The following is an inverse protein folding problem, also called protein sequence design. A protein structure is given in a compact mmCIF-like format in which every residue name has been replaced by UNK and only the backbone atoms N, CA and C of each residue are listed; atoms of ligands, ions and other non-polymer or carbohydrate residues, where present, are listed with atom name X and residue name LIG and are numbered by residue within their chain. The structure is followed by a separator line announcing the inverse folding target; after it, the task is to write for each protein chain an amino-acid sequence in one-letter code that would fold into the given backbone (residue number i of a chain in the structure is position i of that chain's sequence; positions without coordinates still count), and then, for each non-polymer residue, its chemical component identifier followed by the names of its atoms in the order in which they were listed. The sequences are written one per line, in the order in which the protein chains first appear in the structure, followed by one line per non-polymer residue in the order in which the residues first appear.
data_IF_523799881285
#
_entry.id   IF_523799881285
#
_cell.length_a   1.000
_cell.length_b   1.000
_cell.length_c   1.000
_cell.angle_alpha   90.00
_cell.angle_beta   90.00
_cell.angle_gamma   90.00
#
_symmetry.space_group_name_H-M   'P 1'
#
loop_
_entity.id
_entity.type
_entity.pdbx_description
1 polymer ?
#
# COMPACT_ATOMS: atom_id res chain seq x y z
N UNK A 1 -17.31 -31.04 48.72
CA UNK A 1 -17.04 -31.73 47.30
C UNK A 1 -17.91 -31.23 46.76
N UNK A 2 -17.75 -30.42 45.57
CA UNK A 2 -18.87 -30.01 44.65
C UNK A 2 -18.26 -30.12 43.36
N UNK A 3 -18.57 -30.76 42.18
CA UNK A 3 -18.42 -30.80 41.00
C UNK A 3 -18.93 -29.74 40.27
N UNK A 4 -18.17 -29.52 39.22
CA UNK A 4 -18.66 -29.02 38.24
C UNK A 4 -19.27 -29.41 36.98
N UNK A 5 -20.09 -29.21 36.06
CA UNK A 5 -20.73 -29.45 35.18
C UNK A 5 -20.39 -28.87 34.10
N UNK A 6 -19.73 -29.27 33.09
CA UNK A 6 -19.63 -28.14 32.26
C UNK A 6 -21.01 -27.93 30.89
N UNK A 7 -21.16 -27.26 30.51
CA UNK A 7 -22.46 -26.57 29.61
C UNK A 7 -22.04 -27.10 28.39
N UNK A 8 -23.20 -26.92 27.31
CA UNK A 8 -22.98 -26.91 26.06
C UNK A 8 -22.53 -26.23 24.79
N UNK A 9 -21.96 -24.96 25.05
CA UNK A 9 -21.71 -24.04 24.42
C UNK A 9 -20.11 -24.23 23.40
N UNK A 10 -19.33 -25.41 23.13
CA UNK A 10 -18.62 -25.72 22.55
C UNK A 10 -18.70 -26.30 21.07
N UNK A 11 -19.57 -26.68 21.02
CA UNK A 11 -19.70 -27.62 19.31
C UNK A 11 -19.79 -26.46 18.40
N UNK A 12 -20.89 -25.90 18.25
CA UNK A 12 -21.47 -24.95 17.48
C UNK A 12 -20.48 -24.31 16.84
N UNK A 13 -19.57 -23.40 17.60
CA UNK A 13 -17.91 -22.88 17.25
C UNK A 13 -17.24 -23.64 16.34
N UNK A 14 -17.33 -24.86 16.32
CA UNK A 14 -16.19 -25.60 15.71
C UNK A 14 -17.24 -25.98 14.71
N UNK A 15 -18.40 -26.37 14.46
CA UNK A 15 -18.95 -26.51 12.90
C UNK A 15 -19.24 -25.20 12.22
N UNK A 16 -19.30 -24.48 13.04
CA UNK A 16 -18.88 -23.33 12.29
C UNK A 16 -17.90 -22.39 11.24
N UNK A 17 -16.90 -22.87 11.97
CA UNK A 17 -15.11 -22.97 11.35
C UNK A 17 -15.19 -23.84 10.40
N UNK A 18 -15.43 -25.49 10.81
CA UNK A 18 -15.56 -26.36 9.27
C UNK A 18 -16.49 -26.08 8.27
N UNK A 19 -17.41 -25.27 8.70
CA UNK A 19 -18.11 -24.78 7.27
C UNK A 19 -17.99 -23.30 6.52
N UNK A 20 -17.15 -22.82 7.32
CA UNK A 20 -16.54 -21.44 6.44
C UNK A 20 -14.85 -22.02 6.11
N UNK A 21 -14.29 -22.99 6.26
CA UNK A 21 -13.33 -23.84 5.81
C UNK A 21 -13.82 -24.36 4.67
N UNK A 22 -14.71 -25.21 4.66
CA UNK A 22 -15.53 -25.92 3.91
C UNK A 22 -15.80 -24.75 2.43
N UNK A 23 -16.88 -23.78 2.85
CA UNK A 23 -16.88 -22.68 2.06
C UNK A 23 -15.49 -22.10 1.04
N UNK A 24 -14.38 -21.93 1.54
CA UNK A 24 -13.21 -21.56 1.29
C UNK A 24 -12.68 -21.93 0.30
N UNK A 25 -11.98 -23.56 0.65
CA UNK A 25 -11.96 -24.64 -0.06
C UNK A 25 -13.22 -24.82 -1.33
N UNK A 26 -13.81 -24.68 -1.27
CA UNK A 26 -15.20 -24.75 -2.15
C UNK A 26 -14.95 -23.65 -3.10
N UNK A 27 -14.47 -22.28 -2.93
CA UNK A 27 -14.55 -20.92 -3.71
C UNK A 27 -13.25 -21.64 -4.56
N UNK A 28 -12.07 -22.11 -3.76
CA UNK A 28 -10.67 -22.16 -4.57
C UNK A 28 -10.72 -23.24 -5.34
N UNK A 29 -11.80 -24.05 -5.09
CA UNK A 29 -11.64 -25.49 -6.07
C UNK A 29 -12.59 -25.16 -7.24
N UNK A 30 -13.87 -24.48 -6.68
CA UNK A 30 -14.74 -23.34 -8.17
C UNK A 30 -13.79 -22.66 -9.11
N UNK A 31 -13.30 -21.87 -8.53
CA UNK A 31 -12.37 -20.96 -9.31
C UNK A 31 -11.29 -21.60 -10.48
N UNK A 32 -10.58 -22.67 -9.52
CA UNK A 32 -9.93 -23.89 -10.83
C UNK A 32 -10.81 -24.16 -11.60
N UNK A 33 -11.37 -24.89 -11.40
CA UNK A 33 -12.88 -25.36 -12.32
C UNK A 33 -13.91 -24.63 -13.15
N UNK A 34 -13.42 -23.47 -12.99
CA UNK A 34 -13.98 -22.07 -14.09
C UNK A 34 -12.50 -21.99 -14.91
N UNK A 35 -11.68 -22.21 -14.56
CA UNK A 35 -10.35 -21.51 -15.12
C UNK A 35 -10.06 -23.09 -16.10
N UNK A 36 -10.10 -23.89 -15.70
CA UNK A 36 -10.10 -25.62 -16.57
C UNK A 36 -11.18 -25.06 -18.03
N UNK A 37 -12.64 -24.76 -17.57
CA UNK A 37 -13.48 -24.27 -18.71
C UNK A 37 -13.44 -23.52 -19.31
N UNK A 38 -12.39 -22.97 -19.10
CA UNK A 38 -11.71 -21.25 -19.95
C UNK A 38 -10.57 -21.55 -21.16
N UNK A 39 -9.73 -22.53 -20.74
CA UNK A 39 -8.87 -23.04 -21.53
C UNK A 39 -9.34 -24.26 -22.16
N UNK A 40 -10.76 -24.59 -22.02
CA UNK A 40 -10.98 -25.76 -22.66
C UNK A 40 -12.19 -25.09 -24.26
N UNK A 41 -12.30 -23.60 -24.00
CA UNK A 41 -12.58 -22.80 -24.97
C UNK A 41 -11.88 -22.66 -26.73
N UNK A 42 -12.59 -23.22 -27.58
CA UNK A 42 -11.83 -22.88 -28.58
C UNK A 42 -11.58 -21.71 -29.15
N UNK A 43 -10.40 -21.12 -29.91
CA UNK A 43 -10.09 -19.29 -30.19
C UNK A 43 -10.75 -19.17 -31.04
N UNK A 44 -11.31 -17.89 -30.74
CA UNK A 44 -11.64 -16.95 -31.55
C UNK A 44 -11.12 -16.85 -32.73
N UNK A 45 -11.80 -17.02 -33.87
CA UNK A 45 -10.38 -16.49 -34.73
C UNK A 45 -10.55 -15.08 -35.11
N UNK A 46 -9.24 -14.64 -35.68
CA UNK A 46 -8.76 -12.68 -35.23
C UNK A 46 -9.83 -12.63 -36.23
N UNK A 47 -10.37 -11.28 -35.64
CA UNK A 47 -10.66 -10.68 -36.79
C UNK A 47 -10.02 -9.42 -37.87
N UNK A 48 -10.40 -9.64 -38.97
CA UNK A 48 -9.64 -8.69 -39.83
C UNK A 48 -9.35 -7.35 -39.52
N UNK A 49 -8.26 -6.34 -40.07
CA UNK A 49 -8.24 -5.20 -40.09
C UNK A 49 -8.80 -4.05 -40.53
N UNK A 50 -9.53 -3.83 -39.95
CA UNK A 50 -10.29 -2.17 -40.37
C UNK A 50 -9.64 -1.22 -40.73
N UNK A 51 -9.15 -1.06 -41.75
CA UNK A 51 -8.74 0.42 -42.24
C UNK A 51 -9.08 1.64 -42.38
N UNK A 52 -8.75 2.27 -41.46
CA UNK A 52 -8.62 4.18 -41.80
C UNK A 52 -9.93 4.54 -40.91
N UNK A 53 -9.97 5.19 -39.86
CA UNK A 53 -9.88 6.95 -39.95
C UNK A 53 -8.47 7.57 -39.48
N UNK A 54 -7.75 8.25 -39.72
CA UNK A 54 -6.88 9.03 -39.57
C UNK A 54 -7.28 10.33 -39.11
N UNK A 55 -7.54 10.76 -37.12
CA UNK A 55 -7.83 11.51 -36.84
C UNK A 55 -6.69 12.20 -36.06
N UNK A 56 -6.13 12.84 -36.42
CA UNK A 56 -4.81 13.69 -35.95
C UNK A 56 -5.47 14.97 -34.59
N UNK A 57 -5.38 13.90 -33.43
CA UNK A 57 -5.47 14.35 -31.87
C UNK A 57 -4.38 13.90 -31.56
N UNK A 58 -3.11 15.49 -31.92
CA UNK A 58 -2.23 15.89 -31.13
C UNK A 58 -2.46 15.87 -29.73
N UNK A 59 -1.45 14.94 -29.13
CA UNK A 59 -1.52 14.91 -27.64
C UNK A 59 -0.94 15.69 -27.37
N UNK A 60 -0.74 16.62 -26.35
CA UNK A 60 -0.14 18.16 -26.04
C UNK A 60 0.97 17.83 -25.12
N UNK A 61 2.74 17.35 -25.02
CA UNK A 61 3.27 17.03 -24.29
C UNK A 61 2.85 17.46 -22.68
N UNK A 62 2.88 16.32 -22.00
CA UNK A 62 2.31 17.13 -20.62
C UNK A 62 3.82 16.93 -19.94
N UNK A 63 4.34 18.42 -19.30
CA UNK A 63 5.39 18.37 -18.37
C UNK A 63 5.43 17.80 -17.86
N UNK A 64 6.86 16.88 -18.16
CA UNK A 64 7.18 15.64 -17.03
C UNK A 64 7.63 16.72 -15.67
N UNK A 65 6.52 15.86 -14.76
CA UNK A 65 6.80 16.58 -13.24
C UNK A 65 7.72 15.04 -13.05
N UNK A 66 8.56 15.49 -11.82
CA UNK A 66 9.17 14.20 -11.40
C UNK A 66 8.24 13.44 -10.64
N UNK A 67 8.96 12.26 -10.67
CA UNK A 67 8.42 10.72 -10.07
C UNK A 67 7.87 10.50 -8.48
N UNK A 68 8.53 12.17 -8.24
CA UNK A 68 8.25 12.14 -6.34
C UNK A 68 7.39 12.11 -6.14
N UNK A 69 6.51 11.28 -5.05
CA UNK A 69 5.51 10.94 -4.42
C UNK A 69 4.08 12.12 -4.66
N UNK A 70 2.85 12.17 -4.31
CA UNK A 70 1.89 13.34 -4.31
C UNK A 70 2.32 14.44 -3.73
N UNK A 71 2.44 15.39 -4.29
CA UNK A 71 2.98 16.92 -3.95
C UNK A 71 2.62 17.31 -2.51
N UNK A 72 1.42 16.86 -1.85
CA UNK A 72 0.92 16.84 -0.13
C UNK A 72 1.68 16.12 0.48
N UNK A 73 2.48 15.23 0.00
CA UNK A 73 3.57 14.16 1.21
C UNK A 73 4.72 15.60 1.34
N UNK A 74 5.46 15.67 0.26
CA UNK A 74 6.34 17.08 0.72
C UNK A 74 6.43 18.01 1.48
N UNK A 75 4.77 18.78 1.00
CA UNK A 75 4.14 20.07 2.34
C UNK A 75 3.94 19.43 3.41
N UNK A 76 3.80 18.18 3.76
CA UNK A 76 3.68 17.35 4.79
C UNK A 76 4.75 17.37 6.03
N UNK A 77 5.86 16.99 5.21
CA UNK A 77 7.46 16.86 5.61
C UNK A 77 7.27 17.95 5.45
N UNK A 78 7.63 19.26 4.67
CA UNK A 78 7.98 20.28 5.76
C UNK A 78 7.57 20.81 7.06
N UNK A 79 6.16 21.10 7.23
CA UNK A 79 5.18 21.25 8.25
C UNK A 79 5.40 20.51 9.21
N UNK A 80 5.97 18.77 9.08
CA UNK A 80 6.13 18.39 10.39
C UNK A 80 7.79 18.35 10.84
N UNK A 81 8.32 18.75 10.02
CA UNK A 81 9.69 18.75 10.40
C UNK A 81 10.25 20.56 11.35
N UNK A 82 9.24 21.92 10.98
CA UNK A 82 8.60 22.59 11.11
C UNK A 82 8.05 22.44 12.61
N UNK A 83 7.36 21.77 12.86
CA UNK A 83 6.63 21.20 14.28
C UNK A 83 7.58 20.24 15.32
N UNK A 84 8.21 20.11 14.56
CA UNK A 84 9.41 18.50 15.38
C UNK A 84 10.23 19.72 16.05
N UNK A 85 11.43 20.79 15.02
CA UNK A 85 12.29 21.57 15.27
C UNK A 85 11.05 22.93 16.63
N UNK A 86 9.71 23.34 16.04
CA UNK A 86 9.35 24.68 17.26
C UNK A 86 9.34 23.25 18.50
N UNK A 87 9.03 22.37 18.56
CA UNK A 87 9.01 21.36 19.99
C UNK A 87 10.49 20.79 20.44
N UNK A 88 10.97 21.15 19.86
CA UNK A 88 12.78 20.37 20.55
C UNK A 88 13.31 21.76 21.04
N UNK A 89 12.61 23.06 20.85
CA UNK A 89 13.19 24.47 21.17
C UNK A 89 12.58 25.05 22.24
N UNK A 90 11.42 24.22 22.50
CA UNK A 90 10.13 25.14 23.36
C UNK A 90 9.49 25.99 22.73
N UNK A 91 9.30 26.07 21.49
CA UNK A 91 8.57 27.57 21.01
C UNK A 91 6.63 26.66 20.93
N UNK A 92 6.28 26.98 21.79
CA UNK A 92 4.87 26.65 21.89
C UNK A 92 3.71 27.16 20.75
N UNK A 93 3.98 28.66 20.14
CA UNK A 93 3.37 29.19 19.12
C UNK A 93 3.51 28.92 17.85
N UNK A 94 4.79 28.12 17.48
CA UNK A 94 5.15 27.96 16.28
C UNK A 94 4.89 26.58 16.22
N UNK A 95 5.07 25.61 17.74
CA UNK A 95 4.58 24.40 17.38
C UNK A 95 2.90 24.21 16.95
N UNK A 96 2.34 24.86 17.87
CA UNK A 96 0.79 25.22 17.17
C UNK A 96 0.42 25.69 15.76
N UNK A 97 1.07 26.73 15.41
CA UNK A 97 0.60 26.89 14.00
C UNK A 97 1.11 25.48 13.42
N UNK A 98 2.23 25.08 13.27
CA UNK A 98 2.86 24.00 12.22
C UNK A 98 2.13 22.95 12.44
N UNK A 99 1.66 22.47 13.86
CA UNK A 99 0.01 21.59 14.16
C UNK A 99 -0.88 21.99 12.85
N UNK A 100 -1.08 22.66 12.62
CA UNK A 100 -2.50 23.02 12.33
C UNK A 100 -2.27 22.78 10.70
N UNK A 101 -1.08 23.12 10.17
CA UNK A 101 -0.66 23.32 8.88
C UNK A 101 -0.27 21.33 8.52
N UNK A 102 0.18 20.55 9.46
CA UNK A 102 0.34 18.89 9.73
C UNK A 102 -1.03 18.82 9.28
N UNK A 103 -2.12 19.40 10.40
CA UNK A 103 -3.65 18.79 10.16
C UNK A 103 -4.16 19.02 9.28
N UNK A 104 -4.23 19.62 8.26
CA UNK A 104 -4.33 20.08 7.12
C UNK A 104 -3.77 19.37 5.66
N UNK A 105 -2.46 19.33 5.76
CA UNK A 105 -2.16 17.87 4.98
C UNK A 105 -2.58 16.66 4.91
N UNK A 106 -3.07 15.98 6.56
CA UNK A 106 -3.09 14.98 6.52
C UNK A 106 -4.71 15.22 6.23
N UNK A 107 -5.45 16.00 6.38
CA UNK A 107 -6.72 16.06 6.13
C UNK A 107 -6.95 16.07 3.85
N UNK A 108 -5.94 16.72 3.61
CA UNK A 108 -5.62 16.57 1.89
C UNK A 108 -5.88 15.42 1.72
N UNK A 109 -4.59 14.52 2.27
CA UNK A 109 -4.51 13.07 2.07
C UNK A 109 -5.45 12.67 2.44
N UNK A 110 -6.03 12.31 3.55
CA UNK A 110 -7.16 11.62 3.63
C UNK A 110 -8.35 12.09 2.94
N UNK A 111 -8.78 13.11 2.01
CA UNK A 111 -9.56 13.42 0.56
C UNK A 111 -9.25 12.87 -0.37
N UNK A 112 -7.68 12.25 -0.86
CA UNK A 112 -7.24 11.86 -1.89
C UNK A 112 -7.64 10.63 -1.44
N UNK A 113 -7.27 9.77 -0.09
CA UNK A 113 -7.78 8.44 -0.22
C UNK A 113 -9.10 8.16 -0.32
N UNK A 114 -9.93 9.49 0.49
CA UNK A 114 -11.66 9.22 0.19
C UNK A 114 -12.14 8.83 -1.74
N UNK A 115 -11.39 9.67 -2.63
CA UNK A 115 -11.74 9.83 -3.69
C UNK A 115 -10.97 8.67 -4.36
N UNK A 116 -10.41 7.79 -3.81
CA UNK A 116 -9.71 6.46 -4.68
C UNK A 116 -10.41 5.61 -4.00
N UNK A 117 -11.55 5.43 -2.99
CA UNK A 117 -11.72 4.85 -2.49
C UNK A 117 -13.51 4.85 -3.16
N UNK A 118 -14.01 5.68 -3.62
CA UNK A 118 -15.22 5.70 -4.37
C UNK A 118 -14.85 5.19 -5.45
N UNK A 119 -13.56 5.62 -6.42
CA UNK A 119 -13.21 5.17 -7.55
C UNK A 119 -13.18 3.82 -7.61
N UNK A 120 -12.59 3.24 -6.42
CA UNK A 120 -12.17 1.72 -6.57
C UNK A 120 -13.18 0.86 -6.72
N UNK A 121 -12.73 0.25 -7.84
CA UNK A 121 -13.81 -1.19 -8.57
C UNK A 121 -14.78 -0.71 -9.29
N UNK A 122 -15.11 0.08 -9.89
CA UNK A 122 -15.97 0.00 -10.72
C UNK A 122 -15.60 0.02 -12.59
N UNK A 123 -16.63 -0.47 -13.06
CA UNK A 123 -16.56 -0.20 -14.32
C UNK A 123 -15.73 -1.40 -14.88
N UNK A 124 -15.15 -0.82 -16.31
CA UNK A 124 -14.15 -2.07 -16.93
C UNK A 124 -12.87 -2.48 -15.53
N UNK A 125 -12.10 -1.79 -14.94
CA UNK A 125 -11.22 -2.08 -14.42
C UNK A 125 -11.24 -3.41 -13.39
N UNK A 126 -12.99 -3.22 -12.78
CA UNK A 126 -13.61 -4.23 -12.12
C UNK A 126 -13.60 -5.74 -12.57
N UNK A 127 -14.17 -5.54 -13.84
CA UNK A 127 -14.35 -7.02 -14.35
C UNK A 127 -12.89 -6.98 -14.93
N UNK A 128 -12.16 -6.33 -15.42
CA UNK A 128 -10.46 -7.08 -15.75
C UNK A 128 -10.16 -7.74 -14.44
N UNK A 129 -10.22 -7.45 -13.19
CA UNK A 129 -9.69 -8.09 -12.36
C UNK A 129 -10.84 -8.94 -12.21
N UNK A 130 -12.07 -9.21 -12.12
CA UNK A 130 -12.30 -10.71 -11.70
C UNK A 130 -12.18 -11.69 -12.94
N UNK A 131 -11.80 -10.91 -14.06
CA UNK A 131 -11.53 -11.84 -14.92
C UNK A 131 -10.03 -12.73 -14.77
N UNK A 132 -9.07 -12.20 -14.19
CA UNK A 132 -7.95 -12.12 -14.33
C UNK A 132 -7.67 -12.93 -13.26
N UNK A 133 -8.19 -12.87 -12.16
CA UNK A 133 -8.11 -13.06 -10.74
C UNK A 133 -8.10 -15.16 -10.78
N UNK A 134 -8.72 -16.13 -11.42
CA UNK A 134 -9.14 -16.93 -11.48
C UNK A 134 -7.57 -17.59 -11.97
N UNK A 135 -7.43 -17.10 -13.17
CA UNK A 135 -5.68 -17.55 -13.41
C UNK A 135 -4.69 -17.26 -13.18
N UNK A 136 -4.72 -16.27 -12.01
CA UNK A 136 -3.59 -15.72 -11.25
C UNK A 136 -3.60 -16.69 -10.31
N UNK A 137 -4.69 -17.41 -9.57
CA UNK A 137 -4.86 -18.34 -8.37
C UNK A 137 -4.48 -19.59 -8.97
N UNK A 138 -4.42 -19.88 -10.21
CA UNK A 138 -4.30 -20.88 -11.24
C UNK A 138 -2.44 -21.16 -11.19
N UNK A 139 -1.65 -19.77 -11.75
CA UNK A 139 -0.67 -20.19 -11.95
C UNK A 139 0.10 -19.95 -10.59
N UNK A 140 -0.45 -19.80 -9.60
CA UNK A 140 0.40 -19.54 -7.94
C UNK A 140 1.02 -18.47 -7.87
N UNK A 141 0.57 -17.27 -8.63
CA UNK A 141 1.21 -16.54 -9.23
C UNK A 141 0.74 -15.21 -8.17
N UNK A 142 -0.65 -15.82 -7.52
CA UNK A 142 -0.87 -15.01 -6.11
C UNK A 142 0.35 -14.41 -5.02
N UNK A 143 1.26 -15.61 -4.65
CA UNK A 143 2.07 -15.41 -3.97
C UNK A 143 2.78 -14.79 -4.57
N UNK A 144 3.11 -14.47 -5.25
CA UNK A 144 4.19 -13.44 -6.21
C UNK A 144 3.37 -11.82 -5.86
N UNK A 145 2.17 -11.36 -5.59
CA UNK A 145 1.57 -10.45 -5.95
C UNK A 145 2.06 -9.82 -4.38
N UNK A 146 2.72 -8.70 -4.10
CA UNK A 146 3.31 -7.64 -2.80
C UNK A 146 1.90 -7.56 -1.38
N UNK A 147 0.72 -8.67 -1.94
CA UNK A 147 -0.28 -7.98 -0.88
C UNK A 147 0.02 -8.56 0.97
N UNK A 148 1.00 -9.06 0.92
CA UNK A 148 1.65 -9.76 2.19
C UNK A 148 2.22 -8.37 2.70
N UNK A 149 3.56 -8.03 2.24
CA UNK A 149 4.38 -6.81 2.17
C UNK A 149 3.10 -6.03 2.45
N UNK A 150 2.14 -5.41 1.76
CA UNK A 150 1.16 -4.30 1.86
C UNK A 150 0.27 -4.28 3.34
N UNK A 151 0.10 -5.84 3.50
CA UNK A 151 -0.45 -6.17 4.67
C UNK A 151 -0.02 -5.98 6.09
N UNK A 152 1.60 -6.67 5.86
CA UNK A 152 2.34 -6.21 6.87
C UNK A 152 2.91 -4.22 7.33
N UNK A 153 2.74 -3.70 6.55
CA UNK A 153 2.87 -2.02 6.42
C UNK A 153 1.73 -1.86 6.85
N UNK A 154 0.55 -2.31 6.52
CA UNK A 154 -1.09 -2.04 7.14
C UNK A 154 -0.89 -2.62 8.45
N UNK A 155 -0.13 -3.58 9.04
CA UNK A 155 -0.35 -4.29 10.37
C UNK A 155 -1.32 -5.00 10.52
N UNK A 156 -1.39 -5.54 9.51
CA UNK A 156 -2.70 -6.90 9.16
C UNK A 156 -2.11 -7.91 9.44
N UNK A 157 -2.96 -8.92 10.05
CA UNK A 157 -2.25 -10.29 9.76
C UNK A 157 -2.60 -10.93 8.65
N UNK A 158 -1.57 -12.23 8.36
CA UNK A 158 -1.67 -12.53 6.71
C UNK A 158 -3.05 -12.65 6.72
N UNK A 159 -3.99 -13.53 7.47
CA UNK A 159 -5.31 -14.10 7.74
C UNK A 159 -6.05 -12.49 6.74
N UNK A 160 -5.82 -11.56 6.46
CA UNK A 160 -6.37 -10.59 5.96
C UNK A 160 -6.36 -10.50 4.13
N UNK A 161 -5.10 -10.71 3.91
CA UNK A 161 -5.06 -10.90 2.34
C UNK A 161 -6.16 -11.83 1.94
N UNK A 162 -5.97 -13.26 2.55
CA UNK A 162 -7.35 -14.44 2.07
C UNK A 162 -8.11 -13.70 1.86
N UNK A 163 -8.66 -12.96 2.75
CA UNK A 163 -9.67 -12.48 2.81
C UNK A 163 -10.01 -11.42 1.28
N UNK A 164 -9.00 -10.66 0.82
CA UNK A 164 -8.73 -9.14 -0.08
C UNK A 164 -8.83 -10.47 -1.14
N UNK A 165 -8.20 -11.06 -1.32
CA UNK A 165 -7.78 -12.13 -2.55
C UNK A 165 -9.08 -13.18 -2.43
N UNK A 166 -9.85 -13.55 -1.68
CA UNK A 166 -11.42 -14.12 -1.77
C UNK A 166 -11.84 -12.80 -2.50
N UNK A 167 -12.19 -11.70 -1.62
CA UNK A 167 -13.21 -10.61 -2.28
C UNK A 167 -12.91 -10.16 -3.45
N UNK A 168 -11.22 -10.46 -4.32
CA UNK A 168 -11.14 -9.92 -5.58
C UNK A 168 -11.09 -10.77 -6.34
N UNK A 169 -11.87 -12.08 -6.19
CA UNK A 169 -12.11 -12.98 -6.67
C UNK A 169 -13.59 -13.32 -6.93
N UNK A 170 -14.28 -13.07 -6.16
CA UNK A 170 -15.70 -12.89 -5.93
C UNK A 170 -16.22 -11.69 -6.35
N UNK A 171 -15.92 -10.70 -6.37
CA UNK A 171 -16.40 -9.23 -6.85
C UNK A 171 -15.20 -8.47 -7.65
N UNK A 172 -14.08 -8.52 -7.94
CA UNK A 172 -13.13 -7.88 -8.69
C UNK A 172 -12.70 -6.75 -8.12
N UNK A 173 -12.76 -6.51 -6.62
CA UNK A 173 -12.27 -5.25 -5.41
C UNK A 173 -13.74 -5.22 -4.64
N UNK A 174 -13.08 -4.10 -3.98
CA UNK A 174 -14.46 -3.88 -2.85
C UNK A 174 -15.77 -4.04 -3.10
N UNK A 175 -16.35 -4.36 -2.19
CA UNK A 175 -18.18 -4.76 -1.98
C UNK A 175 -18.46 -3.68 -1.45
N UNK A 176 -19.51 -2.90 -1.83
CA UNK A 176 -20.73 -1.51 -1.66
C UNK A 176 -20.41 -1.20 -0.20
N UNK A 177 -21.17 -2.65 0.59
CA UNK A 177 -20.11 -2.42 2.25
C UNK A 177 -18.92 -2.02 2.85
N UNK A 178 -17.84 -2.58 2.24
CA UNK A 178 -16.48 -2.61 2.32
C UNK A 178 -16.13 -0.95 2.27
N UNK A 179 -16.35 -0.79 0.85
CA UNK A 179 -16.81 0.97 0.41
C UNK A 179 -16.76 1.14 1.33
N UNK A 180 -18.29 1.39 2.11
CA UNK A 180 -19.31 2.12 2.89
C UNK A 180 -18.61 2.38 4.14
N UNK A 181 -17.62 1.28 4.86
CA UNK A 181 -17.20 0.99 6.09
C UNK A 181 -16.03 1.47 5.98
N UNK A 182 -14.81 1.51 4.98
CA UNK A 182 -13.86 2.20 4.92
C UNK A 182 -14.16 4.10 4.71
N UNK A 183 -15.05 4.39 4.23
CA UNK A 183 -15.49 5.73 4.16
C UNK A 183 -15.49 6.52 5.22
N UNK A 184 -16.51 5.42 6.69
CA UNK A 184 -16.74 5.91 7.56
C UNK A 184 -15.58 5.69 8.35
N UNK A 185 -14.38 5.17 8.03
CA UNK A 185 -13.42 5.08 9.22
C UNK A 185 -12.54 6.19 8.69
N UNK A 186 -12.68 6.56 7.19
CA UNK A 186 -11.84 7.92 6.91
C UNK A 186 -12.58 9.24 7.63
N UNK A 187 -13.57 9.28 7.97
CA UNK A 187 -14.82 10.25 8.44
C UNK A 187 -14.26 10.19 10.49
N UNK A 188 -14.10 9.29 10.52
CA UNK A 188 -13.76 8.95 11.94
C UNK A 188 -12.08 9.86 12.43
N UNK A 189 -10.94 9.33 11.14
CA UNK A 189 -9.91 9.48 11.18
C UNK A 189 -9.66 11.36 11.11
N UNK A 190 -11.15 12.02 10.16
CA UNK A 190 -11.03 13.55 10.13
C UNK A 190 -11.73 13.90 11.77
N UNK A 191 -12.38 12.90 12.30
CA UNK A 191 -12.59 13.50 13.63
C UNK A 191 -11.80 14.14 14.64
N UNK A 192 -10.77 12.75 14.56
CA UNK A 192 -9.18 12.24 15.43
C UNK A 192 -8.60 13.69 15.07
N UNK A 193 -8.34 13.74 14.18
CA UNK A 193 -7.68 15.21 13.10
C UNK A 193 -8.16 16.24 14.37
N UNK A 194 -9.25 16.62 14.11
CA UNK A 194 -9.51 17.60 14.34
C UNK A 194 -9.70 17.77 15.64
N UNK A 195 -10.09 16.87 16.49
CA UNK A 195 -9.49 16.77 18.53
C UNK A 195 -8.14 17.18 18.53
N UNK A 196 -7.12 16.38 17.85
CA UNK A 196 -5.72 16.27 17.90
C UNK A 196 -5.61 18.17 17.81
N UNK A 197 -6.30 18.59 17.02
CA UNK A 197 -6.07 19.77 16.63
C UNK A 197 -6.47 20.96 17.96
N UNK A 198 -7.98 20.74 18.16
CA UNK A 198 -8.57 21.79 19.02
C UNK A 198 -7.71 21.25 20.96
N UNK A 199 -7.52 20.15 21.15
CA UNK A 199 -6.60 19.79 21.95
C UNK A 199 -5.32 20.26 21.76
N UNK A 200 -4.45 20.49 21.16
CA UNK A 200 -3.34 20.90 20.86
C UNK A 200 -2.28 19.19 20.84
N UNK A 201 -3.45 18.10 20.76
CA UNK A 201 -2.25 16.86 21.12
C UNK A 201 -1.48 16.77 19.48
N UNK A 202 0.08 17.10 20.06
CA UNK A 202 0.79 16.65 19.24
C UNK A 202 1.09 14.60 19.39
N UNK A 203 0.97 14.38 20.83
CA UNK A 203 0.94 12.96 20.12
C UNK A 203 -0.04 12.05 20.32
N UNK A 204 -1.26 12.47 19.90
CA UNK A 204 -2.32 12.19 18.75
C UNK A 204 -1.77 12.55 17.39
N UNK A 205 -1.33 13.54 17.37
CA UNK A 205 -1.13 13.97 15.75
C UNK A 205 -0.05 13.19 15.41
N UNK A 206 1.11 12.79 16.03
CA UNK A 206 1.70 12.03 15.78
C UNK A 206 1.90 10.37 15.55
N UNK A 207 0.82 10.41 15.64
CA UNK A 207 0.15 8.70 16.17
C UNK A 207 -0.45 8.67 14.49
N UNK A 208 -1.72 9.90 14.87
CA UNK A 208 -2.42 9.88 13.19
C UNK A 208 -1.70 10.19 12.02
N UNK A 209 -0.45 10.97 12.20
CA UNK A 209 0.53 10.92 10.72
C UNK A 209 1.12 9.85 10.42
N UNK A 210 1.53 8.77 11.35
CA UNK A 210 1.93 7.43 10.96
C UNK A 210 0.98 6.59 10.03
N UNK A 211 -0.44 6.54 10.53
CA UNK A 211 -1.03 6.19 9.98
C UNK A 211 -1.83 6.54 8.35
N UNK A 212 -2.10 8.06 8.39
CA UNK A 212 -2.42 8.39 7.62
C UNK A 212 -1.43 8.40 6.19
N UNK A 213 -0.45 8.56 6.52
CA UNK A 213 0.99 8.70 5.81
C UNK A 213 1.10 7.43 4.87
N UNK A 214 0.81 5.94 5.71
CA UNK A 214 0.57 4.71 5.35
C UNK A 214 -0.10 4.69 4.36
N UNK A 215 -1.34 5.27 4.49
CA UNK A 215 -2.90 5.53 3.82
C UNK A 215 -2.54 5.89 2.19
N UNK A 216 -1.93 6.81 2.70
CA UNK A 216 -1.60 7.84 1.33
C UNK A 216 -0.39 7.44 0.34
N UNK A 217 0.80 6.57 1.02
CA UNK A 217 1.85 6.41 0.52
C UNK A 217 1.17 4.87 -0.57
N UNK A 218 0.51 4.09 0.16
CA UNK A 218 -0.07 3.17 -0.55
C UNK A 218 -0.41 3.37 -1.85
N UNK A 219 -1.89 4.12 -0.92
CA UNK A 219 -2.93 4.70 -2.19
C UNK A 219 -1.76 5.39 -3.52
N UNK A 220 -1.04 5.95 -3.09
CA UNK A 220 0.07 7.04 -3.72
C UNK A 220 0.82 5.65 -4.76
N UNK A 221 0.97 5.03 -4.11
CA UNK A 221 1.72 3.40 -5.05
C UNK A 221 0.72 2.38 -6.14
N UNK A 222 -0.61 2.75 -5.48
CA UNK A 222 -1.39 2.03 -6.44
C UNK A 222 -1.82 2.93 -7.89
N UNK A 223 -1.96 4.15 -7.29
CA UNK A 223 -2.49 5.30 -8.32
C UNK A 223 -1.50 5.53 -9.13
N UNK A 224 -0.31 5.93 -8.57
CA UNK A 224 0.83 7.10 -9.19
C UNK A 224 2.19 6.49 -9.80
N UNK A 225 2.04 5.02 -9.83
CA UNK A 225 3.20 4.41 -10.22
C UNK A 225 3.53 5.30 -11.74
N UNK A 226 3.68 6.07 -12.23
CA UNK A 226 4.79 6.10 -13.39
C UNK A 226 5.60 5.76 -13.70
N UNK A 227 6.58 5.04 -12.57
CA UNK A 227 7.63 4.09 -12.25
C UNK A 227 6.91 2.46 -12.90
N UNK A 228 6.10 2.12 -12.71
CA UNK A 228 5.34 1.18 -13.71
C UNK A 228 4.20 1.10 -14.33
N UNK A 229 4.54 2.22 -14.88
CA UNK A 229 3.86 2.73 -16.34
C UNK A 229 4.87 2.10 -17.47
N UNK A 230 6.40 2.78 -16.81
CA UNK A 230 7.35 2.29 -17.94
C UNK A 230 7.97 0.78 -17.88
N UNK A 231 7.57 0.44 -16.92
CA UNK A 231 7.34 -1.12 -16.74
C UNK A 231 6.27 -2.36 -17.61
N UNK A 232 5.12 -1.26 -17.25
CA UNK A 232 3.90 -1.90 -17.97
C UNK A 232 3.65 -1.74 -19.87
N UNK A 233 4.39 -1.44 -20.64
CA UNK A 233 4.57 -1.81 -21.61
C UNK A 233 4.55 -3.46 -21.80
N UNK A 234 3.17 -4.11 -21.55
CA UNK A 234 2.62 -5.47 -21.48
C UNK A 234 1.73 -5.53 -20.94
N UNK A 235 1.60 -5.12 -19.56
CA UNK A 235 0.94 -5.79 -18.41
C UNK A 235 -0.27 -5.04 -17.52
N UNK A 236 -1.28 -4.62 -18.35
CA UNK A 236 -2.55 -3.78 -17.82
C UNK A 236 -3.04 -4.33 -16.90
N UNK A 237 -2.75 -5.71 -16.80
CA UNK A 237 -4.00 -6.51 -15.92
C UNK A 237 -3.84 -6.80 -14.29
N UNK A 238 -2.13 -7.38 -14.06
CA UNK A 238 -1.51 -7.46 -13.40
C UNK A 238 -1.41 -6.56 -12.36
N UNK A 239 -1.29 -4.96 -13.10
CA UNK A 239 -1.19 -3.95 -12.18
C UNK A 239 -2.88 -3.28 -11.54
N UNK A 240 -3.56 -3.53 -12.61
CA UNK A 240 -4.90 -3.84 -12.07
C UNK A 240 -5.73 -4.03 -10.89
N UNK A 241 -4.81 -5.34 -10.64
CA UNK A 241 -5.37 -6.58 -9.74
C UNK A 241 -4.24 -6.29 -8.56
N UNK A 242 -3.03 -5.41 -9.02
CA UNK A 242 -2.72 -5.18 -7.50
C UNK A 242 -2.88 -3.80 -7.06
N UNK A 243 -3.66 -3.00 -7.38
CA UNK A 243 -4.10 -1.68 -7.29
C UNK A 243 -5.18 -2.46 -6.32
N UNK A 244 -6.19 -3.07 -6.70
CA UNK A 244 -7.40 -3.33 -6.25
C UNK A 244 -7.10 -4.05 -5.31
N UNK A 245 -6.29 -4.88 -5.07
CA UNK A 245 -5.78 -5.42 -3.28
C UNK A 245 -5.30 -4.47 -3.18
N UNK A 246 -4.21 -3.52 -2.86
CA UNK A 246 -3.64 -2.78 -1.92
C UNK A 246 -4.92 -1.77 -1.49
N UNK A 247 -6.00 -0.88 -2.51
CA UNK A 247 -6.92 -0.27 -1.93
C UNK A 247 -7.99 -1.16 -1.00
N UNK A 248 -8.26 -2.96 -1.50
CA UNK A 248 -8.77 -3.44 0.07
C UNK A 248 -8.30 -3.65 0.95
N UNK A 249 -6.80 -3.63 1.11
CA UNK A 249 -6.09 -3.45 2.20
C UNK A 249 -6.32 -2.49 2.90
N UNK A 250 -6.09 -1.27 2.07
CA UNK A 250 -6.17 -0.54 2.80
C UNK A 250 -7.33 0.02 3.46
N UNK A 251 -8.99 0.24 2.81
CA UNK A 251 -10.14 -0.13 2.85
C UNK A 251 -10.37 -1.17 4.30
N UNK A 252 -9.67 -1.78 4.59
CA UNK A 252 -9.86 -3.27 5.56
C UNK A 252 -9.34 -2.24 6.87
N UNK A 253 -8.18 -1.87 6.80
CA UNK A 253 -7.01 -1.38 7.58
C UNK A 253 -7.70 0.03 8.59
N UNK A 254 -8.35 0.44 7.32
CA UNK A 254 -9.88 1.88 7.45
C UNK A 254 -10.54 1.27 8.56
N UNK A 255 -11.51 -0.09 8.24
CA UNK A 255 -11.99 -0.25 9.52
C UNK A 255 -11.74 -0.40 10.68
N UNK A 256 -10.51 -1.39 10.86
CA UNK A 256 -10.10 -1.56 11.88
C UNK A 256 -9.57 -0.70 13.16
N UNK A 257 -8.54 0.41 12.50
CA UNK A 257 -7.64 0.93 13.09
C UNK A 257 -7.95 2.27 13.52
N UNK A 258 -9.32 2.88 12.45
CA UNK A 258 -9.24 4.07 12.90
C UNK A 258 -9.85 4.05 14.66
N UNK A 259 -10.26 3.57 14.99
CA UNK A 259 -10.75 3.25 16.50
C UNK A 259 -9.06 2.91 17.19
N UNK A 260 -7.87 2.23 16.85
CA UNK A 260 -7.05 1.96 17.45
C UNK A 260 -5.28 2.65 17.38
N UNK A 261 -5.95 3.74 16.98
CA UNK A 261 -4.51 4.86 16.93
C UNK A 261 -4.40 5.31 17.95
N UNK A 262 -5.14 5.47 19.06
CA UNK A 262 -5.13 5.68 20.35
C UNK A 262 -3.81 4.88 21.24
N UNK A 263 -4.18 3.13 21.61
CA UNK A 263 -3.39 2.38 22.24
C UNK A 263 -2.03 2.23 21.63
N UNK A 264 -1.43 2.21 20.12
CA UNK A 264 0.07 1.88 20.25
C UNK A 264 1.15 3.20 19.70
N UNK A 265 1.99 2.63 21.02
CA UNK A 265 3.12 3.63 20.30
C UNK A 265 4.24 3.24 20.46
N UNK A 266 4.77 2.25 19.16
CA UNK A 266 6.15 1.63 19.02
C UNK A 266 6.97 2.68 18.99
N UNK A 267 8.49 2.65 19.45
CA UNK A 267 9.43 2.98 19.20
C UNK A 267 9.54 3.68 17.79
N UNK A 268 10.27 4.59 17.65
CA UNK A 268 10.64 5.17 15.74
C UNK A 268 11.46 4.92 15.96
N UNK A 269 12.62 4.42 16.52
CA UNK A 269 14.14 4.48 16.45
C UNK A 269 14.27 2.98 15.67
N UNK A 270 13.23 1.93 16.86
CA UNK A 270 13.23 0.57 16.53
C UNK A 270 12.15 0.34 15.06
N UNK A 271 11.27 1.09 14.96
CA UNK A 271 10.43 1.22 13.59
C UNK A 271 11.23 1.09 12.24
N UNK A 272 12.01 2.47 12.36
CA UNK A 272 13.18 3.09 11.14
C UNK A 272 14.14 1.82 10.98
N UNK A 273 14.81 1.33 12.16
CA UNK A 273 15.64 0.34 11.70
C UNK A 273 15.16 -0.84 11.67
N UNK A 274 14.19 -0.99 11.69
CA UNK A 274 13.39 -2.65 11.42
C UNK A 274 13.04 -2.39 9.87
N UNK A 275 12.64 -1.28 9.15
CA UNK A 275 11.87 -1.03 8.02
C UNK A 275 12.94 -0.58 6.69
N UNK A 276 14.25 -0.21 7.45
CA UNK A 276 15.41 0.01 6.55
C UNK A 276 16.32 -1.01 6.31
N UNK A 277 16.11 -2.55 7.68
CA UNK A 277 16.87 -4.00 7.13
C UNK A 277 15.84 -4.57 6.23
N UNK A 278 14.83 -4.63 6.56
CA UNK A 278 14.11 -4.91 5.45
C UNK A 278 13.56 -4.66 3.93
N UNK A 279 13.65 -3.06 3.73
CA UNK A 279 14.78 -2.06 2.46
C UNK A 279 15.80 -3.38 2.06
N UNK A 280 16.49 -3.41 3.11
CA UNK A 280 17.87 -3.43 2.32
C UNK A 280 18.11 -4.96 1.89
N UNK A 281 17.30 -5.69 2.72
CA UNK A 281 16.69 -7.63 2.25
C UNK A 281 16.11 -7.54 1.09
N UNK A 282 14.97 -6.78 0.39
CA UNK A 282 14.24 -6.35 -1.15
C UNK A 282 15.56 -6.41 -1.82
N UNK A 283 16.08 -4.96 -1.32
CA UNK A 283 17.06 -4.54 -2.47
C UNK A 283 18.27 -5.72 -3.10
N UNK A 284 18.94 -6.83 -1.88
CA UNK A 284 19.36 -7.82 -2.24
C UNK A 284 18.90 -8.79 -2.75
N UNK A 285 17.48 -8.97 -3.02
CA UNK A 285 16.62 -10.16 -3.49
C UNK A 285 16.22 -9.53 -5.19
N UNK A 286 15.89 -8.35 -5.63
CA UNK A 286 15.73 -7.35 -6.20
C UNK A 286 16.74 -7.56 -7.43
N UNK A 287 17.67 -7.89 -6.51
CA UNK A 287 19.56 -8.16 -8.01
C UNK A 287 19.27 -9.10 -9.05
N UNK A 288 18.10 -10.00 -8.96
CA UNK A 288 17.20 -10.55 -10.01
C UNK A 288 16.53 -9.79 -11.30
N UNK A 289 16.24 -8.56 -10.91
CA UNK A 289 15.86 -7.88 -12.47
C UNK A 289 16.85 -7.58 -13.39
N UNK A 290 18.16 -8.17 -13.60
CA UNK A 290 19.10 -8.28 -14.69
C UNK A 290 18.62 -9.50 -15.26
N UNK A 291 18.05 -10.78 -14.56
CA UNK A 291 17.62 -11.93 -15.08
C UNK A 291 16.34 -12.17 -16.12
N UNK A 292 16.53 -13.24 -16.70
CA UNK A 292 15.25 -13.45 -17.51
C UNK A 292 13.96 -13.67 -16.61
N UNK A 293 12.71 -13.21 -16.35
CA UNK A 293 11.70 -13.10 -15.22
C UNK A 293 11.40 -14.50 -15.23
N UNK A 294 10.76 -15.02 -14.07
CA UNK A 294 10.51 -16.51 -13.95
C UNK A 294 9.08 -16.46 -14.59
N UNK A 295 8.13 -15.10 -14.59
CA UNK A 295 6.70 -15.29 -15.09
C UNK A 295 6.24 -13.67 -15.77
N UNK A 296 5.83 -13.56 -16.79
CA UNK A 296 5.25 -12.46 -16.89
C UNK A 296 4.51 -11.70 -15.58
N UNK A 297 4.83 -10.48 -15.11
CA UNK A 297 4.64 -9.63 -14.74
C UNK A 297 5.78 -9.49 -13.15
N UNK A 298 6.90 -10.52 -13.12
CA UNK A 298 7.74 -10.31 -11.94
C UNK A 298 8.57 -9.11 -11.42
N UNK A 299 9.24 -8.59 -12.79
CA UNK A 299 9.27 -7.24 -12.68
C UNK A 299 8.27 -5.98 -11.94
N UNK A 300 7.45 -5.84 -12.64
CA UNK A 300 6.11 -5.35 -11.91
C UNK A 300 5.57 -5.62 -10.92
N UNK A 301 5.62 -6.60 -10.01
CA UNK A 301 5.88 -7.09 -8.66
C UNK A 301 7.17 -6.69 -7.86
N UNK A 302 8.26 -7.14 -8.19
CA UNK A 302 9.34 -6.45 -7.57
C UNK A 302 9.45 -4.98 -7.51
N UNK A 303 9.14 -4.53 -8.54
CA UNK A 303 9.16 -3.07 -8.75
C UNK A 303 7.98 -2.14 -7.98
N UNK A 304 6.87 -2.68 -7.95
CA UNK A 304 6.06 -2.09 -6.72
C UNK A 304 6.08 -2.69 -4.82
N UNK A 305 7.09 -4.16 -5.17
CA UNK A 305 7.61 -4.68 -3.28
C UNK A 305 8.40 -3.26 -3.30
N UNK A 306 9.68 -3.04 -3.53
CA UNK A 306 10.74 -1.97 -3.30
C UNK A 306 9.49 -0.50 -3.39
N UNK A 307 8.75 -0.14 -4.05
CA UNK A 307 8.34 1.17 -4.13
C UNK A 307 7.59 0.96 -2.66
N UNK A 308 7.09 0.38 -2.24
CA UNK A 308 6.51 0.16 -1.04
C UNK A 308 7.44 -0.34 0.19
N UNK A 309 8.64 -0.38 0.27
CA UNK A 309 9.54 -0.71 1.35
C UNK A 309 9.93 0.49 1.61
N UNK A 310 10.07 1.43 0.11
CA UNK A 310 11.37 2.70 -0.07
C UNK A 310 10.12 3.95 0.97
N UNK A 311 8.61 3.44 0.77
CA UNK A 311 7.41 4.51 1.34
C UNK A 311 7.28 4.15 3.29
N UNK A 312 7.69 2.90 3.28
CA UNK A 312 7.34 2.45 4.79
C UNK A 312 8.53 2.93 5.55
N UNK A 313 9.92 2.42 4.98
CA UNK A 313 11.62 3.19 5.11
C UNK A 313 11.02 4.66 5.68
N UNK A 314 10.73 5.78 4.64
CA UNK A 314 10.13 7.04 4.70
C UNK A 314 9.04 7.21 6.28
N UNK A 315 8.58 6.88 5.58
CA UNK A 315 7.42 6.77 6.79
C UNK A 315 8.06 6.54 7.91
N UNK A 316 8.91 5.64 8.64
CA UNK A 316 8.86 5.18 9.75
C UNK A 316 10.60 5.75 10.22
N UNK A 317 10.96 6.42 8.96
CA UNK A 317 11.83 7.81 10.05
C UNK A 317 11.08 8.99 9.96
N UNK A 318 9.79 9.47 9.93
CA UNK A 318 9.57 10.58 9.78
C UNK A 318 9.60 11.65 10.77
N UNK A 319 9.58 10.94 11.99
CA UNK A 319 9.28 11.62 13.61
C UNK A 319 10.40 11.62 14.15
N UNK A 320 11.63 10.82 13.70
CA UNK A 320 12.92 10.91 13.85
C UNK A 320 14.27 11.83 13.36
N UNK A 321 14.62 12.44 14.01
CA UNK A 321 15.57 13.71 13.39
C UNK A 321 16.93 13.07 13.48
N UNK A 322 17.94 13.17 12.52
CA UNK A 322 19.22 12.76 11.95
C UNK A 322 19.86 13.32 11.00
N UNK A 323 20.95 13.72 11.19
CA UNK A 323 22.02 14.55 10.38
C UNK A 323 21.53 14.36 8.25
N UNK A 324 21.75 12.84 8.09
CA UNK A 324 21.57 12.48 7.29
C UNK A 324 20.42 12.09 6.44
N UNK A 325 19.44 12.03 7.22
CA UNK A 325 17.86 12.08 6.91
C UNK A 325 17.42 12.44 4.93
N UNK A 326 17.44 13.68 5.42
CA UNK A 326 17.61 14.38 3.64
C UNK A 326 17.97 13.16 2.44
N UNK A 327 19.11 13.28 2.98
CA UNK A 327 20.11 12.21 2.28
C UNK A 327 19.67 10.65 1.90
N UNK A 328 18.93 10.70 3.02
CA UNK A 328 18.39 8.70 3.26
C UNK A 328 17.29 8.95 2.72
N UNK A 329 16.49 10.23 2.62
CA UNK A 329 15.05 9.92 1.86
C UNK A 329 15.20 10.42 0.34
N UNK A 330 16.43 11.34 -0.24
CA UNK A 330 17.03 10.94 -1.35
C UNK A 330 17.48 10.15 -2.50
N UNK A 331 17.92 8.87 -1.58
CA UNK A 331 18.38 7.74 -2.14
C UNK A 331 16.86 6.94 -2.02
N UNK A 332 16.03 6.94 -1.29
CA UNK A 332 14.79 6.29 -1.36
C UNK A 332 13.92 6.79 -2.42
N UNK A 333 14.15 7.69 -3.31
CA UNK A 333 14.04 8.49 -3.94
C UNK A 333 14.03 8.35 -5.22
N UNK A 334 15.18 8.18 -5.21
CA UNK A 334 16.67 7.42 -6.61
C UNK A 334 16.49 6.03 -6.37
N UNK A 335 16.04 5.03 -5.66
CA UNK A 335 15.56 3.67 -5.72
C UNK A 335 14.32 3.67 -6.81
N UNK A 336 13.20 4.39 -6.01
CA UNK A 336 12.50 4.23 -7.02
C UNK A 336 12.11 4.41 -8.48
N UNK A 337 13.10 5.87 -9.02
CA UNK A 337 13.49 5.68 -10.09
C UNK A 337 14.13 5.26 -10.97
N UNK A 338 15.06 4.24 -10.50
CA UNK A 338 16.06 3.55 -11.07
C UNK A 338 14.94 2.16 -11.38
N UNK A 339 13.80 1.73 -10.36
CA UNK A 339 12.96 0.74 -10.70
C UNK A 339 12.50 0.69 -12.09
N UNK A 340 11.91 1.91 -12.01
CA UNK A 340 11.59 2.71 -12.97
C UNK A 340 11.66 2.44 -14.26
N UNK A 341 13.02 2.87 -14.57
CA UNK A 341 13.83 2.72 -15.70
C UNK A 341 14.84 1.76 -16.00
N UNK A 342 14.08 0.53 -15.36
CA UNK A 342 15.09 -0.28 -15.28
C UNK A 342 16.33 -0.36 -14.87
N UNK A 343 16.85 0.12 -13.90
CA UNK A 343 18.90 0.28 -13.87
C UNK A 343 19.09 -0.53 -12.85
N UNK A 344 19.22 -1.86 -13.19
CA UNK A 344 20.23 -2.40 -12.13
C UNK A 344 21.33 -2.18 -11.33
N UNK A 345 22.37 -1.53 -12.02
CA UNK A 345 23.68 -1.52 -11.88
C UNK A 345 23.37 0.02 -10.91
N UNK A 346 22.23 0.49 -11.08
CA UNK A 346 22.04 1.92 -10.35
C UNK A 346 21.70 1.07 -8.66
N UNK A 347 20.88 0.23 -8.88
CA UNK A 347 20.12 -0.43 -7.52
C UNK A 347 21.29 -0.83 -6.53
N UNK A 348 22.35 -1.50 -7.22
CA UNK A 348 23.53 -1.86 -6.35
C UNK A 348 24.42 -0.96 -5.82
N UNK A 349 24.64 0.03 -6.70
CA UNK A 349 24.74 1.42 -6.15
C UNK A 349 23.98 1.79 -4.90
N UNK A 350 22.97 2.33 -5.20
CA UNK A 350 22.25 3.19 -4.13
C UNK A 350 22.16 2.08 -2.76
N UNK A 351 21.67 0.54 -3.19
CA UNK A 351 22.12 -0.16 -1.91
C UNK A 351 23.25 0.03 -1.01
N UNK A 352 24.23 0.27 -1.51
CA UNK A 352 25.81 0.63 -0.98
C UNK A 352 25.90 1.71 -0.19
N UNK A 353 24.91 2.93 -1.16
CA UNK A 353 24.84 3.84 -0.62
C UNK A 353 24.06 3.87 0.52
N UNK A 354 22.86 3.56 0.81
CA UNK A 354 21.79 2.77 1.42
C UNK A 354 22.65 2.45 3.46
N UNK A 355 23.72 1.50 2.80
CA UNK A 355 23.81 0.56 3.79
C UNK A 355 24.57 1.63 4.48
N UNK A 356 25.55 2.76 4.07
CA UNK A 356 26.08 3.58 5.17
C UNK A 356 25.01 4.95 5.93
N UNK A 357 23.98 5.10 5.36
CA UNK A 357 23.34 5.65 5.92
C UNK A 357 21.70 5.09 6.76
N UNK A 358 22.54 4.49 7.51
CA UNK A 358 21.51 3.99 8.88
C UNK A 358 21.04 4.75 9.66
N UNK A 359 19.37 4.18 10.05
CA UNK A 359 19.05 5.30 11.32
C UNK A 359 19.22 4.82 12.08
N UNK A 360 19.56 5.67 13.70
CA UNK A 360 20.24 5.93 14.41
C UNK A 360 19.19 4.92 15.48
N UNK A 361 19.86 4.60 16.55
CA UNK A 361 19.84 3.56 17.45
C UNK A 361 18.50 4.27 18.97
N UNK A 362 19.09 5.16 18.84
CA UNK A 362 18.32 6.03 19.70
C UNK A 362 18.74 7.97 19.70
N UNK A 363 17.81 8.22 20.54
CA UNK A 363 18.31 10.14 20.60
C UNK A 363 19.77 9.94 21.31
N UNK A 364 20.80 10.40 20.94
CA UNK A 364 22.03 10.86 21.38
C UNK A 364 21.73 12.20 21.84
N UNK A 365 21.91 12.38 23.30
CA UNK A 365 21.03 13.79 23.73
C UNK A 365 22.73 14.34 24.23
#
# INVERSE_FOLDING_TARGET
MSYFTPGPQRRDLFDDLRRKQAEETSVVARARQEAERLDARPAKPPEKPVAGVVGDRRVRPEEMTSPAGPPALDHLLEHEETRAAARAVGDTRLAGRALREVVGDLDNLLTNAEAQLRLSARGRSRQTVKEAMPQLVAMSSLAALPLDEVADILDLPSENVDTVVASLVRHGGLSPGERHAALKGVEQLRTQLWQAEAAQDHGLLDRLLRFIVKIAVLVGVAVGAAPVAALAVGEPVIKEVVKAGIVALVAMTLQRTADAVRDRRPDPYVAARAEHAALLEELAAARCLDDQPAYEGEHTVVGIRLAVRCGTARIASITIDWKEKQQYWAVLDEITDAVGQHAPPALARLQRTLRALTPPSRRQD
#
